data_IF_254672436811
#
_entry.id   IF_254672436811
#
_cell.length_a   1.000
_cell.length_b   1.000
_cell.length_c   1.000
_cell.angle_alpha   90.00
_cell.angle_beta   90.00
_cell.angle_gamma   90.00
#
_symmetry.space_group_name_H-M   'P 1'
#
loop_
_entity.id
_entity.type
_entity.pdbx_description
1 polymer ?
#
# COMPACT_ATOMS: atom_id res chain seq x y z
N UNK A 1 65.59 18.94 3.70
CA UNK A 1 65.86 17.80 2.87
C UNK A 1 65.17 16.63 4.22
N UNK A 2 64.18 16.11 3.69
CA UNK A 2 63.57 14.98 4.72
C UNK A 2 62.25 15.32 5.26
N UNK A 3 61.60 14.74 4.37
CA UNK A 3 60.34 13.70 4.98
C UNK A 3 59.52 14.06 5.62
N UNK A 4 57.68 14.69 5.38
CA UNK A 4 56.54 14.49 6.50
C UNK A 4 56.40 12.81 6.39
N UNK A 5 56.16 12.60 7.33
CA UNK A 5 55.54 11.55 7.64
C UNK A 5 53.93 12.15 7.77
N UNK A 6 52.74 11.45 7.31
CA UNK A 6 51.09 10.97 6.75
C UNK A 6 51.06 10.50 7.80
N UNK A 7 50.46 10.77 9.01
CA UNK A 7 49.49 9.90 9.70
C UNK A 7 47.89 9.69 8.68
N UNK A 8 48.28 8.81 7.90
CA UNK A 8 46.90 8.03 7.19
C UNK A 8 45.90 7.71 8.10
N UNK A 9 45.13 8.52 9.08
CA UNK A 9 44.02 7.89 9.37
C UNK A 9 42.74 7.33 8.60
N UNK A 10 42.93 5.87 8.91
CA UNK A 10 41.76 5.09 7.72
C UNK A 10 40.64 5.43 8.92
N UNK A 11 39.47 6.38 8.01
CA UNK A 11 38.09 6.52 8.53
C UNK A 11 37.36 5.14 7.87
N UNK A 12 37.46 3.91 8.55
CA UNK A 12 36.33 3.04 8.04
C UNK A 12 34.79 3.21 7.86
N UNK A 13 34.08 3.26 7.02
CA UNK A 13 32.98 3.11 7.00
C UNK A 13 32.51 2.60 7.11
N UNK A 14 31.55 1.92 7.80
CA UNK A 14 30.88 0.71 8.63
C UNK A 14 29.24 0.75 7.43
N UNK A 15 29.69 0.24 6.68
CA UNK A 15 29.02 -0.16 5.68
C UNK A 15 27.73 -0.82 6.22
N UNK A 16 26.73 -0.02 6.90
CA UNK A 16 25.31 -0.36 7.78
C UNK A 16 24.55 -1.68 6.84
N UNK A 17 24.82 -2.85 5.87
CA UNK A 17 24.22 -3.80 5.17
C UNK A 17 22.70 -4.01 6.09
N UNK A 18 21.81 -2.81 6.27
CA UNK A 18 20.34 -3.45 6.58
C UNK A 18 19.81 -4.79 5.55
N UNK A 19 20.04 -5.61 5.97
CA UNK A 19 19.43 -7.37 5.57
C UNK A 19 18.06 -6.39 5.29
N UNK A 20 17.96 -6.38 4.10
CA UNK A 20 16.25 -6.68 3.56
C UNK A 20 15.71 -7.90 4.10
N UNK A 21 15.02 -7.79 5.26
CA UNK A 21 13.61 -8.43 5.17
C UNK A 21 12.72 -8.11 4.52
N UNK A 22 12.21 -9.14 3.95
CA UNK A 22 11.07 -9.21 3.04
C UNK A 22 9.76 -9.28 3.88
N UNK A 23 8.97 -8.51 3.78
CA UNK A 23 7.85 -7.93 4.87
C UNK A 23 6.02 -8.64 3.44
N UNK A 24 5.66 -8.88 4.76
CA UNK A 24 4.40 -9.99 3.45
C UNK A 24 3.11 -8.95 4.08
N UNK A 25 2.49 -8.32 2.92
CA UNK A 25 1.55 -7.55 3.15
C UNK A 25 0.37 -8.90 3.32
N UNK A 26 -0.81 -9.23 4.09
CA UNK A 26 -1.42 -9.81 4.16
C UNK A 26 -2.84 -9.71 3.79
N UNK A 27 -4.13 -10.02 3.26
CA UNK A 27 -5.35 -9.45 3.03
C UNK A 27 -6.35 -10.67 2.86
N UNK A 28 -7.63 -10.36 3.51
CA UNK A 28 -8.94 -11.23 3.40
C UNK A 28 -9.55 -11.53 1.73
N UNK A 29 -10.26 -12.62 1.81
CA UNK A 29 -10.62 -12.70 0.38
C UNK A 29 -11.81 -11.68 0.29
N UNK A 30 -12.22 -10.71 1.12
CA UNK A 30 -12.88 -9.45 1.10
C UNK A 30 -12.45 -8.35 0.38
N UNK A 31 -11.12 -8.15 0.08
CA UNK A 31 -10.40 -7.74 -0.45
C UNK A 31 -9.19 -7.81 -2.02
N UNK A 32 -9.79 -6.55 -2.34
CA UNK A 32 -9.21 -6.96 -4.20
C UNK A 32 -7.85 -5.78 -4.11
N UNK A 33 -6.94 -6.20 -4.37
CA UNK A 33 -5.47 -5.49 -4.60
C UNK A 33 -5.65 -4.70 -5.75
N UNK A 34 -5.67 -4.14 -6.19
CA UNK A 34 -6.04 -2.88 -7.66
C UNK A 34 -4.37 -2.27 -7.79
N UNK A 35 -3.68 -1.84 -7.18
CA UNK A 35 -2.26 -1.75 -7.40
C UNK A 35 -0.88 -1.92 -6.38
N UNK A 36 0.12 -1.87 -6.87
CA UNK A 36 1.06 -1.65 -5.65
C UNK A 36 2.17 -0.72 -5.71
N UNK A 37 2.10 0.63 -5.48
CA UNK A 37 3.71 1.67 -5.84
C UNK A 37 3.30 2.20 -7.00
N UNK A 38 1.78 2.43 -7.50
CA UNK A 38 1.83 3.28 -8.76
C UNK A 38 2.01 2.11 -9.88
N UNK A 39 2.16 0.89 -9.71
CA UNK A 39 2.00 -0.53 -10.60
C UNK A 39 0.43 -1.23 -10.32
N UNK A 40 -0.06 -0.80 -11.36
CA UNK A 40 -1.24 -1.82 -11.22
C UNK A 40 -1.05 -3.43 -11.44
N UNK A 41 -1.81 -3.99 -10.24
CA UNK A 41 -2.04 -5.36 -10.46
C UNK A 41 -2.61 -6.35 -11.06
N UNK A 42 -2.32 -7.74 -11.66
CA UNK A 42 -3.43 -8.61 -12.37
C UNK A 42 -4.24 -8.63 -11.66
N UNK A 43 -5.85 -8.41 -11.53
CA UNK A 43 -6.81 -9.01 -11.23
C UNK A 43 -6.99 -10.55 -11.23
N UNK A 44 -6.25 -11.36 -12.16
CA UNK A 44 -6.33 -13.05 -11.88
C UNK A 44 -5.68 -13.38 -10.59
N UNK A 45 -4.41 -12.45 -10.22
CA UNK A 45 -3.28 -12.94 -8.91
C UNK A 45 -4.63 -13.29 -7.74
N UNK A 46 -5.58 -12.58 -7.64
CA UNK A 46 -5.85 -12.37 -5.88
C UNK A 46 -7.03 -13.12 -5.97
N UNK A 47 -7.64 -14.11 -6.97
CA UNK A 47 -8.98 -15.01 -6.85
C UNK A 47 -8.54 -16.03 -5.78
N UNK A 48 -7.30 -16.47 -5.84
CA UNK A 48 -6.64 -17.11 -4.72
C UNK A 48 -5.49 -16.81 -3.71
N UNK A 49 -4.98 -15.83 -3.75
CA UNK A 49 -3.73 -15.12 -2.76
C UNK A 49 -4.40 -14.71 -2.20
N UNK A 50 -3.62 -13.85 -0.83
CA UNK A 50 -4.10 -13.59 0.48
C UNK A 50 -2.85 -12.88 0.70
N UNK A 51 -2.07 -13.26 0.05
CA UNK A 51 -0.48 -12.25 -0.04
C UNK A 51 0.25 -11.89 -0.91
N UNK A 52 1.18 -10.94 -0.24
CA UNK A 52 2.10 -10.21 -1.13
C UNK A 52 3.50 -9.97 -0.61
N UNK A 53 4.38 -10.24 -1.18
CA UNK A 53 5.59 -9.81 -0.76
C UNK A 53 5.67 -8.41 -1.11
N UNK A 54 6.40 -7.34 -0.35
CA UNK A 54 6.93 -6.30 -0.44
C UNK A 54 8.76 -6.66 0.02
N UNK A 55 9.36 -5.36 -0.25
CA UNK A 55 10.83 -5.02 0.46
C UNK A 55 10.33 -4.28 1.14
N UNK A 56 11.49 -3.96 2.35
CA UNK A 56 11.65 -2.92 3.21
C UNK A 56 11.42 -1.91 3.03
N UNK A 57 10.71 -0.88 3.51
CA UNK A 57 10.14 0.63 3.44
C UNK A 57 9.11 0.94 3.18
N UNK A 58 8.73 2.27 2.65
CA UNK A 58 7.46 3.16 2.36
C UNK A 58 6.84 2.02 1.14
N UNK A 59 5.32 1.70 1.31
CA UNK A 59 4.71 1.28 0.28
C UNK A 59 2.97 1.65 0.13
N UNK A 60 2.68 2.16 -0.81
CA UNK A 60 1.36 2.73 -1.36
C UNK A 60 0.43 1.26 -2.11
N UNK A 61 -0.27 1.11 -1.37
CA UNK A 61 -1.30 -0.22 -1.69
C UNK A 61 -2.73 0.88 -2.13
N UNK A 62 -3.22 0.17 -3.29
CA UNK A 62 -4.50 0.95 -3.81
C UNK A 62 -5.66 -0.68 -3.70
N UNK A 63 -6.75 -0.28 -2.71
CA UNK A 63 -7.40 -1.75 -3.39
C UNK A 63 -9.17 -1.70 -2.57
N UNK A 64 -9.92 -2.20 -3.06
CA UNK A 64 -11.10 -2.14 -2.88
C UNK A 64 -11.80 -3.21 -2.36
N UNK A 65 -13.38 -3.45 -1.94
CA UNK A 65 -13.87 -4.43 -1.30
C UNK A 65 -14.19 -5.58 -2.73
N UNK A 66 -14.04 -6.82 -2.74
CA UNK A 66 -13.69 -7.83 -3.27
C UNK A 66 -15.42 -8.52 -4.29
N UNK A 67 -16.10 -8.19 -2.99
CA UNK A 67 -17.65 -8.43 -3.02
C UNK A 67 -18.32 -7.54 -3.29
N UNK A 68 -18.69 -7.39 -4.68
CA UNK A 68 -19.75 -6.29 -5.13
C UNK A 68 -21.22 -6.14 -4.41
N UNK A 69 -21.90 -5.18 -4.02
CA UNK A 69 -23.21 -5.09 -3.54
C UNK A 69 -24.01 -4.56 -4.65
N UNK A 70 -25.36 -5.27 -4.80
CA UNK A 70 -26.44 -5.06 -6.08
C UNK A 70 -26.93 -3.45 -5.64
N UNK A 71 -26.96 -3.06 -6.57
CA UNK A 71 -27.43 -1.17 -6.92
C UNK A 71 -28.22 -1.13 -7.89
N UNK A 72 -28.93 -0.60 -7.95
CA UNK A 72 -30.19 -0.78 -9.46
C UNK A 72 -30.09 -1.61 -10.31
N UNK A 73 -29.80 -2.81 -9.53
CA UNK A 73 -29.91 -4.08 -10.26
C UNK A 73 -28.45 -4.54 -11.30
N UNK A 74 -27.38 -3.97 -11.04
CA UNK A 74 -26.16 -4.03 -11.01
C UNK A 74 -25.41 -3.74 -10.29
N UNK A 75 -24.14 -4.80 -10.25
CA UNK A 75 -22.95 -4.75 -9.12
C UNK A 75 -22.38 -3.49 -8.96
N UNK A 76 -22.31 -3.24 -8.01
CA UNK A 76 -21.60 -2.11 -7.83
C UNK A 76 -20.30 -2.34 -6.53
N UNK A 77 -19.18 -2.05 -7.21
CA UNK A 77 -18.06 -2.42 -6.08
C UNK A 77 -17.69 -0.83 -5.57
N UNK A 78 -17.14 -1.19 -4.13
CA UNK A 78 -16.76 -0.11 -3.15
C UNK A 78 -15.30 0.62 -3.85
N UNK A 79 -15.78 2.10 -3.95
CA UNK A 79 -14.75 3.02 -4.54
C UNK A 79 -13.36 2.46 -3.62
N UNK A 80 -11.74 2.65 -4.91
CA UNK A 80 -10.67 2.16 -4.51
C UNK A 80 -10.14 3.17 -3.59
N UNK A 81 -9.52 2.67 -2.54
CA UNK A 81 -9.36 2.79 -1.10
C UNK A 81 -7.60 2.64 -0.74
N UNK A 82 -6.82 3.80 -0.71
CA UNK A 82 -5.15 3.93 -1.03
C UNK A 82 -4.37 3.95 0.35
N UNK A 83 -3.55 3.59 0.63
CA UNK A 83 -3.21 3.57 1.93
C UNK A 83 -1.10 3.72 1.68
N UNK A 84 -1.00 4.19 2.52
CA UNK A 84 0.37 4.89 2.45
C UNK A 84 1.08 4.31 4.11
N UNK A 85 2.05 3.62 4.15
CA UNK A 85 2.61 3.35 5.19
C UNK A 85 4.35 2.55 4.76
N UNK A 86 4.59 2.09 6.47
CA UNK A 86 5.98 1.69 6.28
C UNK A 86 6.48 0.44 7.36
N UNK A 87 7.41 -0.32 5.90
CA UNK A 87 7.51 -1.33 6.84
C UNK A 87 8.74 -1.89 7.68
N UNK A 88 9.15 -0.91 8.26
CA UNK A 88 10.70 -0.59 8.87
C UNK A 88 10.56 -1.72 10.26
N UNK A 89 9.52 -2.07 10.92
CA UNK A 89 9.02 -2.80 12.69
C UNK A 89 8.33 -4.03 11.84
N UNK A 90 7.80 -3.99 10.58
CA UNK A 90 6.39 -5.24 10.25
C UNK A 90 7.19 -6.23 9.82
N UNK A 91 7.44 -7.68 9.96
CA UNK A 91 7.73 -8.86 8.93
C UNK A 91 6.34 -9.11 8.20
N UNK A 92 5.19 -8.87 8.54
CA UNK A 92 4.07 -8.32 8.30
C UNK A 92 3.23 -7.82 8.08
N UNK A 93 2.67 -7.30 7.23
CA UNK A 93 1.33 -5.78 7.18
C UNK A 93 -0.03 -6.80 7.03
N UNK A 94 -1.02 -6.73 8.00
CA UNK A 94 -2.48 -6.94 7.29
C UNK A 94 -3.56 -6.25 7.07
N UNK A 95 -4.18 -5.94 6.21
CA UNK A 95 -4.95 -5.29 5.76
C UNK A 95 -6.18 -5.95 6.82
N UNK A 96 -6.92 -5.19 7.61
CA UNK A 96 -8.42 -5.45 8.07
C UNK A 96 -9.77 -4.55 7.87
N UNK A 97 -10.22 -5.32 7.36
CA UNK A 97 -11.93 -4.07 6.78
C UNK A 97 -12.72 -4.54 8.40
N UNK A 98 -13.87 -3.57 8.47
CA UNK A 98 -14.02 -3.69 9.30
C UNK A 98 -15.26 -4.62 9.25
N UNK A 99 -16.46 -4.81 9.81
CA UNK A 99 -17.46 -5.85 9.58
C UNK A 99 -18.46 -5.06 8.30
N UNK A 100 -18.46 -5.86 6.97
CA UNK A 100 -19.26 -5.17 5.93
C UNK A 100 -20.28 -6.40 5.71
N UNK A 101 -21.66 -5.99 5.92
CA UNK A 101 -22.75 -6.90 5.94
C UNK A 101 -23.74 -6.18 5.01
N UNK A 102 -23.78 -4.58 4.61
CA UNK A 102 -24.72 -4.01 3.64
C UNK A 102 -24.29 -2.95 3.27
N UNK A 103 -24.32 -2.20 1.89
CA UNK A 103 -23.93 -1.03 1.33
C UNK A 103 -23.51 0.11 2.61
N UNK A 104 -24.65 -0.10 3.31
CA UNK A 104 -23.96 1.07 4.18
C UNK A 104 -23.15 1.18 4.95
N UNK A 105 -22.49 -0.06 5.02
CA UNK A 105 -21.35 -0.48 6.16
C UNK A 105 -19.99 -0.14 4.46
N UNK A 106 -20.38 -0.43 3.35
CA UNK A 106 -19.51 0.41 2.17
C UNK A 106 -19.29 1.71 2.75
N UNK A 107 -20.51 2.81 2.56
CA UNK A 107 -20.44 3.97 2.62
C UNK A 107 -19.73 4.38 3.70
N UNK A 108 -19.56 3.74 4.72
CA UNK A 108 -19.28 3.96 6.24
C UNK A 108 -17.96 3.65 5.91
N UNK A 109 -16.99 2.81 5.47
CA UNK A 109 -16.40 2.25 5.12
C UNK A 109 -15.07 3.45 4.37
N UNK A 110 -15.49 4.12 3.23
CA UNK A 110 -15.40 4.78 2.26
C UNK A 110 -15.36 6.46 3.07
N UNK A 111 -16.14 6.53 3.60
CA UNK A 111 -16.58 8.00 4.28
C UNK A 111 -15.25 7.75 5.58
N UNK A 112 -15.25 6.80 6.30
CA UNK A 112 -13.82 7.16 7.78
C UNK A 112 -12.75 6.63 6.83
N UNK A 113 -12.77 5.99 6.15
CA UNK A 113 -11.49 5.47 5.64
C UNK A 113 -11.33 3.99 7.28
N UNK A 114 -11.68 3.09 7.85
CA UNK A 114 -12.41 2.58 8.39
C UNK A 114 -11.35 1.31 8.82
N UNK A 115 -10.37 1.06 7.98
CA UNK A 115 -9.95 -0.09 8.01
C UNK A 115 -8.83 -0.24 8.79
N UNK A 116 -7.86 -0.90 9.50
CA UNK A 116 -6.73 -1.25 9.90
C UNK A 116 -5.34 -1.19 8.92
N UNK A 117 -4.06 -1.38 9.43
CA UNK A 117 -3.35 -1.86 9.08
C UNK A 117 -2.73 -2.20 10.07
N UNK A 118 -2.33 -3.59 10.13
CA UNK A 118 -2.03 -4.39 11.80
C UNK A 118 -0.56 -5.09 11.07
N UNK A 119 0.36 -5.39 12.25
CA UNK A 119 1.71 -5.50 11.93
C UNK A 119 1.59 -7.39 12.61
N UNK A 120 2.75 -7.86 12.61
CA UNK A 120 2.76 -9.33 12.81
C UNK A 120 2.05 -9.76 14.20
N UNK A 121 2.06 -8.70 15.18
CA UNK A 121 1.83 -9.05 16.54
C UNK A 121 0.38 -8.88 16.48
N UNK A 122 -0.49 -7.94 15.79
CA UNK A 122 -1.96 -7.55 15.83
C UNK A 122 -1.76 -6.31 16.28
N UNK A 123 -0.47 -5.20 15.76
CA UNK A 123 -0.84 -4.07 16.72
C UNK A 123 -0.63 -3.29 15.26
N UNK A 124 -1.83 -1.99 15.66
CA UNK A 124 -1.96 -1.42 14.70
C UNK A 124 -0.78 -0.30 14.55
N UNK A 125 -0.58 0.00 12.89
CA UNK A 125 0.43 0.69 12.60
C UNK A 125 -0.01 2.21 12.07
N UNK A 126 0.51 2.99 12.11
CA UNK A 126 0.41 4.56 11.30
C UNK A 126 0.57 4.41 10.19
N UNK A 127 -0.41 4.90 9.26
CA UNK A 127 -0.55 4.89 7.59
C UNK A 127 -1.27 6.27 7.61
N UNK A 128 -1.47 6.81 6.48
CA UNK A 128 -2.26 7.71 5.74
C UNK A 128 -3.33 7.23 4.86
N UNK A 129 -4.02 7.67 4.64
CA UNK A 129 -5.39 6.79 3.75
C UNK A 129 -6.33 8.01 2.86
N UNK A 130 -6.70 7.99 1.55
CA UNK A 130 -7.87 8.31 0.79
C UNK A 130 -8.61 7.37 0.10
N UNK A 131 -9.84 8.28 0.06
CA UNK A 131 -10.17 7.49 -1.11
C UNK A 131 -10.18 8.06 -2.67
N UNK A 132 -10.00 7.17 -3.51
CA UNK A 132 -10.03 7.42 -5.19
C UNK A 132 -11.11 7.74 -5.82
N UNK A 133 -12.14 8.78 -5.80
CA UNK A 133 -13.24 9.35 -6.46
C UNK A 133 -13.84 8.50 -8.15
N UNK A 134 -12.70 8.19 -8.49
CA UNK A 134 -12.68 7.59 -9.95
C UNK A 134 -12.09 6.15 -9.66
N UNK A 135 -12.92 5.05 -10.22
CA UNK A 135 -12.51 3.63 -10.47
C UNK A 135 -12.40 3.81 -12.35
N UNK A 136 -10.82 3.42 -12.30
CA UNK A 136 -10.49 2.81 -13.04
C UNK A 136 -10.79 1.33 -14.12
N UNK A 137 -11.29 0.91 -15.11
CA UNK A 137 -11.79 -0.22 -15.62
C UNK A 137 -10.60 -1.22 -15.91
N UNK A 138 -9.66 -0.44 -16.43
CA UNK A 138 -8.45 -1.74 -16.60
C UNK A 138 -6.75 -0.62 -16.15
N UNK A 139 -5.99 -2.08 -15.82
CA UNK A 139 -4.49 -1.21 -15.80
C UNK A 139 -4.26 -0.37 -16.09
N UNK A 140 -4.20 0.48 -17.47
CA UNK A 140 -3.49 1.94 -17.81
C UNK A 140 -4.52 2.72 -16.99
N UNK A 141 -6.01 2.47 -16.98
CA UNK A 141 -6.69 4.30 -16.57
C UNK A 141 -5.92 3.40 -14.76
N UNK A 142 -5.73 2.48 -14.11
CA UNK A 142 -4.94 3.02 -12.40
C UNK A 142 -3.65 3.46 -12.80
N UNK A 143 -2.75 2.98 -13.78
CA UNK A 143 -1.55 3.80 -13.74
C UNK A 143 -1.71 5.42 -14.04
N UNK A 144 -2.71 5.71 -14.68
CA UNK A 144 -2.99 6.85 -15.21
C UNK A 144 -3.76 7.84 -13.57
N UNK A 145 -4.63 6.98 -13.06
CA UNK A 145 -4.90 7.68 -11.94
C UNK A 145 -3.87 7.93 -10.45
N UNK A 146 -3.23 7.10 -10.50
CA UNK A 146 -2.38 6.85 -9.34
C UNK A 146 -1.14 7.98 -9.87
N UNK A 147 -1.01 8.20 -11.23
CA UNK A 147 0.44 8.65 -11.55
C UNK A 147 -0.10 10.04 -11.22
N UNK A 148 -1.48 10.72 -11.25
CA UNK A 148 -2.09 12.43 -11.46
C UNK A 148 -2.19 12.37 -9.03
N UNK A 149 -2.88 11.51 -8.94
CA UNK A 149 -2.61 11.41 -7.72
C UNK A 149 -1.19 11.74 -6.97
N UNK A 150 -0.43 10.67 -7.05
CA UNK A 150 0.64 11.22 -6.88
C UNK A 150 1.43 11.98 -7.22
N UNK A 151 1.35 12.73 -7.99
CA UNK A 151 1.45 14.37 -8.36
C UNK A 151 0.88 15.05 -7.20
N UNK A 152 -0.15 14.93 -6.69
CA UNK A 152 -1.07 15.90 -5.74
C UNK A 152 -0.93 16.15 -4.60
N UNK A 153 -0.97 16.74 -3.54
CA UNK A 153 -0.79 16.91 -2.41
C UNK A 153 -1.67 16.29 -1.45
N UNK A 154 -2.20 15.41 -2.20
CA UNK A 154 -3.15 14.09 -1.24
C UNK A 154 -2.73 13.53 -0.14
N UNK A 155 -3.52 12.90 0.88
CA UNK A 155 -2.80 12.87 2.40
C UNK A 155 -2.37 11.70 2.25
N UNK A 156 -2.47 10.68 1.19
CA UNK A 156 -1.63 8.97 1.07
C UNK A 156 -0.88 9.43 -0.31
N UNK A 157 -0.61 10.36 -0.88
CA UNK A 157 0.29 10.66 -2.03
C UNK A 157 1.34 10.34 -2.11
N UNK A 158 2.37 9.23 -2.71
CA UNK A 158 3.78 9.60 -2.96
C UNK A 158 4.42 9.77 -4.05
N UNK A 159 5.37 10.76 -4.36
CA UNK A 159 5.75 11.49 -5.54
C UNK A 159 6.61 11.02 -5.88
N UNK A 160 7.77 10.07 -5.09
CA UNK A 160 8.73 9.53 -5.75
C UNK A 160 8.15 8.05 -6.95
N UNK A 161 6.69 8.03 -6.81
CA UNK A 161 5.93 7.35 -7.80
C UNK A 161 5.75 7.75 -8.67
N UNK A 162 5.59 9.20 -9.12
CA UNK A 162 4.89 9.82 -9.36
C UNK A 162 6.30 10.28 -11.08
N UNK A 163 6.42 9.37 -11.62
CA UNK A 163 7.31 9.48 -12.74
C UNK A 163 6.87 10.51 -13.66
#
# INVERSE_FOLDING_TARGET
MRQRVLLALTCGTLLFCHALSATTLKFGSDIELLALDGQPLPTALFKSANSLELDSGTHQVLFRVAKPFIQNGQPHYSAPLIALFDTRDATSVTIKLPRLGNERDIHQLEQTQGFELLNHRGIPLEFRADVLDASATDSEGYRQLLRRYNHSDANAALPILAP
#
